data_IF_366652780192
#
_entry.id   IF_366652780192
#
_cell.length_a   1.000
_cell.length_b   1.000
_cell.length_c   1.000
_cell.angle_alpha   90.00
_cell.angle_beta   90.00
_cell.angle_gamma   90.00
#
_symmetry.space_group_name_H-M   'P 1'
#
loop_
_entity.id
_entity.type
_entity.pdbx_description
1 polymer ?
#
# COMPACT_ATOMS: atom_id res chain seq x y z
N UNK A 1 13.01 5.02 12.39
CA UNK A 1 12.05 5.59 11.48
C UNK A 1 12.67 6.12 11.01
N UNK A 2 12.36 5.93 9.46
CA UNK A 2 12.84 6.33 8.48
C UNK A 2 11.58 6.98 7.17
N UNK A 3 12.43 8.01 6.47
CA UNK A 3 10.95 8.68 5.31
C UNK A 3 10.86 7.62 4.79
N UNK A 4 9.89 7.90 4.03
CA UNK A 4 8.94 6.94 2.91
C UNK A 4 8.26 7.69 1.66
N UNK A 5 8.75 8.28 0.34
CA UNK A 5 7.90 8.09 -0.23
C UNK A 5 6.62 6.65 -0.93
N UNK A 6 5.19 7.39 -0.07
CA UNK A 6 4.27 6.53 0.00
C UNK A 6 3.37 6.45 -1.21
N UNK A 7 3.21 5.83 -1.97
CA UNK A 7 2.32 5.53 -3.25
C UNK A 7 1.38 4.75 -2.44
N UNK A 8 -0.56 5.10 -2.55
CA UNK A 8 -1.42 4.45 -1.87
C UNK A 8 -2.59 4.01 -3.55
N UNK A 9 -2.31 3.18 -3.61
CA UNK A 9 -3.02 2.99 -4.62
C UNK A 9 -5.00 1.64 -4.30
N UNK A 10 -5.97 2.70 -4.18
CA UNK A 10 -6.95 2.34 -4.07
C UNK A 10 -7.87 1.38 -5.13
N UNK A 11 -7.61 0.21 -5.64
CA UNK A 11 -8.58 -0.78 -6.57
C UNK A 11 -9.83 -1.00 -6.08
N UNK A 12 -10.72 -0.48 -6.83
CA UNK A 12 -12.19 -1.09 -6.60
C UNK A 12 -12.73 -2.15 -7.52
N UNK A 13 -13.59 -3.21 -6.83
CA UNK A 13 -13.90 -4.13 -7.66
C UNK A 13 -14.86 -4.04 -8.64
N UNK A 14 -15.30 -2.67 -8.97
CA UNK A 14 -15.85 -2.53 -10.13
C UNK A 14 -15.07 -1.71 -11.50
N UNK A 15 -13.97 -1.38 -11.16
CA UNK A 15 -13.46 -0.19 -12.16
C UNK A 15 -11.97 -1.22 -12.06
N UNK A 16 -11.39 -2.25 -11.84
CA UNK A 16 -10.26 -2.85 -12.30
C UNK A 16 -8.90 -1.95 -12.17
N UNK A 17 -7.86 -2.31 -11.92
CA UNK A 17 -6.68 -1.72 -11.77
C UNK A 17 -6.24 -0.18 -12.63
N UNK A 18 -7.35 0.03 -13.79
CA UNK A 18 -7.15 1.14 -14.44
C UNK A 18 -7.52 2.28 -14.20
N UNK A 19 -8.91 1.94 -13.27
CA UNK A 19 -9.72 3.03 -12.09
C UNK A 19 -9.09 3.42 -11.19
N UNK A 20 -8.10 2.81 -10.66
CA UNK A 20 -7.36 2.74 -9.21
C UNK A 20 -7.20 4.27 -9.14
N UNK A 21 -7.78 4.47 -7.69
CA UNK A 21 -7.35 6.43 -6.93
C UNK A 21 -5.76 5.70 -6.35
N UNK A 22 -5.19 6.85 -7.04
CA UNK A 22 -3.37 7.09 -6.69
C UNK A 22 -3.69 7.96 -5.35
N UNK A 23 -2.71 8.13 -4.45
CA UNK A 23 -2.59 9.08 -3.50
C UNK A 23 -0.69 9.09 -3.38
N UNK A 24 0.16 10.34 -3.43
CA UNK A 24 1.02 10.13 -2.82
C UNK A 24 1.53 10.72 -1.66
N UNK A 25 2.29 10.55 -0.68
CA UNK A 25 2.22 11.12 0.74
C UNK A 25 3.91 11.29 1.08
N UNK A 26 4.53 11.59 1.40
CA UNK A 26 6.08 11.31 2.10
C UNK A 26 5.28 10.89 3.75
N UNK A 27 5.93 9.81 4.53
CA UNK A 27 5.33 9.30 5.45
C UNK A 27 6.81 8.60 6.63
N UNK A 28 7.11 9.22 7.63
CA UNK A 28 7.66 8.73 8.74
C UNK A 28 7.25 7.62 8.70
N UNK A 29 7.81 6.41 9.65
CA UNK A 29 7.63 5.37 9.94
C UNK A 29 9.14 3.96 10.43
N UNK A 30 8.57 3.64 11.49
CA UNK A 30 9.61 2.51 11.76
C UNK A 30 9.81 1.53 10.77
N UNK A 31 9.17 1.24 10.21
CA UNK A 31 8.71 0.30 8.63
C UNK A 31 7.50 0.48 7.92
N UNK A 32 7.80 0.05 6.56
CA UNK A 32 6.71 -0.19 5.26
C UNK A 32 5.59 -0.82 6.18
N UNK A 33 5.59 -1.83 7.25
CA UNK A 33 4.43 -2.64 7.74
C UNK A 33 4.13 -2.37 9.09
N UNK A 34 4.75 -1.60 9.98
CA UNK A 34 4.34 -0.48 10.80
C UNK A 34 3.62 0.52 10.48
N UNK A 35 3.82 1.33 9.35
CA UNK A 35 3.39 1.76 8.97
C UNK A 35 1.70 1.21 8.73
N UNK A 36 1.39 0.35 7.64
CA UNK A 36 0.24 -0.20 6.95
C UNK A 36 -0.63 -1.00 8.87
N UNK A 37 -0.07 -1.38 9.43
CA UNK A 37 -0.60 -1.93 10.99
C UNK A 37 -1.23 -0.54 11.33
N UNK A 38 -1.11 0.19 11.56
CA UNK A 38 -1.30 1.46 12.15
C UNK A 38 -1.77 2.24 11.46
N UNK A 39 -1.95 2.13 10.44
CA UNK A 39 -2.75 3.18 9.41
C UNK A 39 -3.78 2.39 8.07
N UNK A 40 -3.19 1.11 7.97
CA UNK A 40 -4.49 0.09 7.05
C UNK A 40 -5.53 0.02 7.68
N UNK A 41 -6.89 0.42 6.30
CA UNK A 41 -7.97 -0.02 6.81
C UNK A 41 -8.61 -1.81 6.76
N UNK A 42 -7.71 -2.14 6.18
CA UNK A 42 -8.06 -3.94 6.16
C UNK A 42 -6.85 -4.62 6.18
N UNK A 43 -6.98 -5.77 6.66
CA UNK A 43 -6.12 -7.41 7.05
C UNK A 43 -4.88 -7.51 5.57
N UNK A 44 -3.89 -7.38 6.15
CA UNK A 44 -3.13 -7.75 4.96
C UNK A 44 -2.85 -9.01 4.62
N UNK A 45 -2.95 -8.79 2.87
CA UNK A 45 -2.73 -10.29 2.22
C UNK A 45 -1.01 -10.74 2.15
N UNK A 46 -0.71 -9.64 1.28
CA UNK A 46 0.47 -9.79 1.16
C UNK A 46 1.27 -8.94 0.97
N UNK A 47 2.51 -8.91 0.74
CA UNK A 47 3.68 -8.03 1.57
C UNK A 47 5.05 -9.06 1.00
N UNK A 48 5.47 -7.68 0.15
CA UNK A 48 7.13 -8.48 -0.81
C UNK A 48 8.20 -6.76 -0.90
N UNK A 49 9.07 -7.03 -1.82
CA UNK A 49 9.70 -6.25 -2.49
C UNK A 49 9.06 -6.34 -3.88
N UNK A 50 9.19 -5.51 -4.64
CA UNK A 50 9.32 -5.29 -6.13
C UNK A 50 10.32 -5.77 -6.49
N UNK A 51 10.80 -5.60 -8.12
CA UNK A 51 12.03 -5.58 -8.66
C UNK A 51 12.89 -4.06 -8.95
N UNK A 52 12.20 -3.13 -8.32
CA UNK A 52 13.12 -2.14 -8.14
C UNK A 52 13.77 -2.07 -6.68
N UNK A 53 12.89 -2.51 -6.19
CA UNK A 53 13.49 -3.08 -4.41
C UNK A 53 12.34 -2.24 -3.52
N UNK A 54 11.24 -1.39 -3.94
CA UNK A 54 10.58 -0.89 -2.91
C UNK A 54 9.49 -1.84 -2.10
N UNK A 55 9.12 -1.47 -0.96
CA UNK A 55 8.41 -2.13 0.11
C UNK A 55 6.99 -2.29 -0.73
N UNK A 56 6.24 -3.21 -1.29
CA UNK A 56 4.79 -3.39 -1.65
C UNK A 56 4.46 -4.04 -0.65
N UNK A 57 3.22 -3.56 -0.19
CA UNK A 57 2.05 -4.39 0.52
C UNK A 57 1.12 -4.00 0.28
N UNK A 58 0.06 -5.31 0.26
CA UNK A 58 -1.26 -4.89 -0.40
C UNK A 58 -2.16 -5.77 0.80
N UNK A 59 -3.53 -4.65 0.75
CA UNK A 59 -4.43 -4.88 2.05
C UNK A 59 -5.82 -5.27 1.22
N UNK A 60 -6.95 -5.70 1.87
CA UNK A 60 -8.38 -5.81 1.27
C UNK A 60 -9.06 -6.68 1.86
N UNK A 61 -10.48 -5.87 1.39
CA UNK A 61 -11.86 -6.41 2.32
C UNK A 61 -12.21 -7.93 2.35
N UNK A 62 -11.32 -8.86 1.03
CA UNK A 62 -12.21 -10.13 0.98
C UNK A 62 -13.36 -10.11 -0.16
N UNK A 63 -13.75 -8.63 -0.56
CA UNK A 63 -14.81 -8.41 -1.25
C UNK A 63 -14.63 -7.91 -2.52
N UNK A 64 -12.99 -7.78 -2.92
CA UNK A 64 -12.57 -7.24 -4.11
C UNK A 64 -12.25 -5.85 -4.20
N UNK A 65 -12.33 -5.38 -2.87
CA UNK A 65 -11.36 -3.77 -2.55
C UNK A 65 -9.94 -4.35 -2.19
N UNK A 66 -9.19 -4.12 -3.20
CA UNK A 66 -7.83 -3.78 -2.67
C UNK A 66 -7.22 -2.24 -2.70
N UNK A 67 -6.34 -2.24 -1.70
CA UNK A 67 -5.08 -1.16 -1.43
C UNK A 67 -4.12 -1.42 -1.55
N UNK A 68 -3.51 -0.98 -2.65
CA UNK A 68 -1.82 -1.41 -2.70
C UNK A 68 -0.79 -0.47 -2.07
N UNK A 69 0.43 -0.51 -1.26
CA UNK A 69 1.22 0.65 -0.60
C UNK A 69 2.41 0.44 -1.13
N UNK A 70 2.96 1.31 -2.11
CA UNK A 70 4.49 0.99 -2.03
C UNK A 70 5.31 2.15 -1.43
N UNK A 71 6.25 1.58 -0.59
CA UNK A 71 7.28 2.69 -0.20
C UNK A 71 8.22 2.34 -0.64
N UNK A 72 8.87 3.75 -1.20
CA UNK A 72 9.93 4.09 -1.64
C UNK A 72 11.39 4.95 -1.07
N UNK A 73 12.03 4.18 -0.91
CA UNK A 73 13.53 4.84 0.19
C UNK A 73 14.01 6.28 -0.44
#
# INVERSE_FOLDING_TARGET
>A
MHEYELLIETINPCGGEAHAKKEFKEVFAESPESYVAQNGRYPVIDSGKNAAGDSVITTGDGKGILIRYTFTE
#
